data_IF_547418860619
#
_entry.id   IF_547418860619
#
_cell.length_a   1.000
_cell.length_b   1.000
_cell.length_c   1.000
_cell.angle_alpha   90.00
_cell.angle_beta   90.00
_cell.angle_gamma   90.00
#
_symmetry.space_group_name_H-M   'P 1'
#
loop_
_entity.id
_entity.type
_entity.pdbx_description
1 polymer ?
#
# COMPACT_ATOMS: atom_id res chain seq x y z
N UNK A 1 -9.80 -14.27 -37.45
CA UNK A 1 -9.86 -12.83 -36.08
C UNK A 1 -9.43 -11.47 -36.49
N UNK A 2 -10.02 -10.74 -36.29
CA UNK A 2 -8.99 -9.19 -36.21
C UNK A 2 -8.14 -9.16 -36.00
N UNK A 3 -6.93 -8.41 -36.39
CA UNK A 3 -5.93 -8.27 -35.83
C UNK A 3 -5.66 -7.76 -34.10
N UNK A 4 -5.40 -7.80 -33.08
CA UNK A 4 -5.71 -6.81 -32.00
C UNK A 4 -5.10 -5.55 -31.95
N UNK A 5 -5.78 -4.94 -31.75
CA UNK A 5 -4.85 -3.19 -31.87
C UNK A 5 -3.40 -3.29 -30.79
N UNK A 6 -2.37 -2.78 -31.54
CA UNK A 6 -1.09 -2.78 -30.46
C UNK A 6 -0.62 -1.47 -31.33
N UNK A 7 0.42 -0.90 -30.47
CA UNK A 7 1.56 -0.15 -30.67
C UNK A 7 2.57 -0.21 -29.84
N UNK A 8 3.48 0.05 -30.98
CA UNK A 8 5.17 -0.27 -30.44
C UNK A 8 5.90 1.10 -29.75
N UNK A 9 6.64 0.88 -28.34
CA UNK A 9 7.19 1.66 -27.82
C UNK A 9 8.25 1.47 -27.44
N UNK A 10 9.40 2.68 -28.30
CA UNK A 10 10.95 2.32 -28.07
C UNK A 10 11.07 3.07 -26.79
N UNK A 11 11.64 2.61 -25.82
CA UNK A 11 10.88 2.94 -24.05
C UNK A 11 13.07 2.39 -23.42
N UNK A 12 13.60 3.23 -23.00
CA UNK A 12 14.92 2.60 -22.04
C UNK A 12 15.68 1.80 -23.29
N UNK A 13 15.49 1.94 -24.49
CA UNK A 13 16.43 1.37 -25.54
C UNK A 13 15.36 -0.37 -25.94
N UNK A 14 14.51 -0.53 -25.33
CA UNK A 14 13.52 -1.87 -25.79
C UNK A 14 12.56 -1.57 -26.40
N UNK A 15 11.87 -2.66 -27.10
CA UNK A 15 10.69 -2.23 -28.12
C UNK A 15 9.55 -3.03 -27.21
N UNK A 16 8.77 -2.30 -26.48
CA UNK A 16 7.46 -2.27 -25.74
C UNK A 16 6.24 -2.89 -26.46
N UNK A 17 5.60 -3.92 -26.59
CA UNK A 17 4.67 -3.92 -27.29
C UNK A 17 3.13 -3.58 -26.33
N UNK A 18 2.43 -2.17 -26.57
CA UNK A 18 1.63 -2.21 -26.13
C UNK A 18 0.36 -2.47 -26.42
N UNK A 19 -0.97 -3.63 -25.86
CA UNK A 19 -2.13 -3.91 -26.79
C UNK A 19 -3.05 -3.37 -26.06
N UNK A 20 -3.83 -3.42 -26.92
CA UNK A 20 -5.74 -2.38 -26.72
C UNK A 20 -5.06 -1.20 -25.76
N UNK A 21 -4.56 -0.32 -26.56
CA UNK A 21 -4.25 1.51 -26.37
C UNK A 21 -5.14 2.14 -25.86
N UNK A 22 -6.05 1.64 -26.68
CA UNK A 22 -7.32 2.62 -26.56
C UNK A 22 -8.53 1.93 -25.78
N UNK A 23 -7.93 1.42 -24.64
CA UNK A 23 -8.95 0.45 -23.44
C UNK A 23 -9.01 1.26 -22.44
N UNK A 24 -10.26 1.63 -22.16
CA UNK A 24 -10.86 2.71 -20.90
C UNK A 24 -10.39 1.83 -19.64
N UNK A 25 -9.88 3.04 -18.74
CA UNK A 25 -9.31 1.85 -17.71
C UNK A 25 -9.92 3.29 -16.69
N UNK A 26 -10.72 4.33 -16.75
CA UNK A 26 -11.25 6.05 -16.00
C UNK A 26 -12.33 6.04 -16.58
N UNK A 27 -13.53 5.29 -16.70
CA UNK A 27 -14.47 5.74 -17.49
C UNK A 27 -14.89 7.29 -17.19
N UNK A 28 -14.88 7.68 -16.19
CA UNK A 28 -15.53 9.21 -15.62
C UNK A 28 -14.49 10.27 -16.57
N UNK A 29 -13.45 9.97 -16.33
CA UNK A 29 -12.43 11.26 -17.09
C UNK A 29 -11.91 10.97 -18.08
N UNK A 30 -12.15 9.07 -18.71
CA UNK A 30 -11.77 9.07 -20.48
C UNK A 30 -10.74 8.21 -20.51
N UNK A 31 -9.65 8.32 -19.17
CA UNK A 31 -8.16 7.87 -19.48
C UNK A 31 -8.73 6.30 -20.29
N UNK A 32 -7.43 6.38 -21.15
CA UNK A 32 -7.27 4.82 -21.66
C UNK A 32 -5.92 4.48 -21.17
N UNK A 33 -5.73 3.09 -21.70
CA UNK A 33 -4.47 2.36 -21.19
C UNK A 33 -3.52 3.34 -21.57
N UNK A 34 -3.37 3.56 -23.03
CA UNK A 34 -2.01 4.56 -23.73
C UNK A 34 -2.21 5.97 -22.87
N UNK A 35 -3.09 6.41 -22.70
CA UNK A 35 -3.03 7.46 -21.17
C UNK A 35 -1.97 7.07 -20.30
N UNK A 36 -2.55 5.88 -19.34
CA UNK A 36 -1.59 6.04 -17.97
C UNK A 36 -0.40 5.53 -18.51
N UNK A 37 0.33 4.73 -19.75
CA UNK A 37 1.63 4.52 -19.95
C UNK A 37 1.72 6.02 -20.27
N UNK A 38 1.78 6.97 -20.45
CA UNK A 38 2.39 7.93 -21.31
C UNK A 38 2.61 8.79 -19.82
N UNK A 39 1.56 9.00 -18.88
CA UNK A 39 1.49 9.38 -17.34
C UNK A 39 2.79 8.75 -16.95
N UNK A 40 3.15 7.37 -16.94
CA UNK A 40 4.73 6.64 -16.09
C UNK A 40 5.23 6.76 -17.05
N UNK A 41 5.62 7.07 -17.68
CA UNK A 41 6.73 7.36 -19.01
C UNK A 41 7.13 8.92 -18.90
N UNK A 42 5.89 9.88 -18.62
CA UNK A 42 6.69 11.08 -18.10
C UNK A 42 7.28 11.49 -16.78
N UNK A 43 6.29 10.65 -16.08
CA UNK A 43 6.97 10.60 -14.51
C UNK A 43 7.83 9.53 -14.14
N UNK A 44 8.58 9.40 -15.10
CA UNK A 44 9.58 7.97 -15.26
C UNK A 44 10.52 8.58 -13.91
N UNK A 45 11.08 9.51 -14.06
CA UNK A 45 12.13 9.76 -12.89
C UNK A 45 11.66 9.87 -11.38
N UNK A 46 10.91 10.22 -10.86
CA UNK A 46 10.42 10.67 -9.99
C UNK A 46 9.22 9.31 -9.57
N UNK A 47 8.68 8.72 -10.12
CA UNK A 47 8.30 6.86 -9.69
C UNK A 47 9.52 6.11 -9.56
N UNK A 48 10.42 6.33 -10.69
CA UNK A 48 11.29 5.26 -10.10
C UNK A 48 12.75 5.37 -8.96
N UNK A 49 12.42 6.92 -8.31
CA UNK A 49 13.16 7.41 -7.05
C UNK A 49 12.55 6.32 -5.75
N UNK A 50 11.11 5.81 -6.48
CA UNK A 50 9.92 5.13 -5.13
C UNK A 50 9.92 3.47 -5.62
N UNK A 51 10.59 3.26 -7.12
CA UNK A 51 10.36 1.56 -7.32
C UNK A 51 11.76 0.87 -7.64
N UNK A 52 12.58 1.54 -8.00
CA UNK A 52 13.79 1.07 -8.50
C UNK A 52 14.87 0.44 -7.21
N UNK A 53 14.93 -1.01 -7.81
CA UNK A 53 15.87 -1.81 -6.97
C UNK A 53 14.71 -2.78 -5.86
N UNK A 54 13.68 -1.79 -5.84
CA UNK A 54 12.31 -2.78 -5.25
C UNK A 54 11.86 -4.01 -5.75
N UNK A 55 11.59 -5.09 -5.13
CA UNK A 55 10.23 -5.86 -5.20
C UNK A 55 9.12 -5.64 -5.14
N UNK A 56 8.30 -5.86 -6.12
CA UNK A 56 6.72 -4.92 -6.11
C UNK A 56 6.10 -5.68 -6.57
N UNK A 57 4.64 -5.54 -5.36
CA UNK A 57 3.45 -6.49 -5.97
C UNK A 57 2.27 -5.61 -6.48
N UNK A 58 2.20 -5.76 -7.74
CA UNK A 58 1.29 -5.68 -9.15
C UNK A 58 -0.05 -5.65 -8.58
N UNK A 59 -0.83 -4.48 -8.71
CA UNK A 59 -2.75 -4.34 -8.44
C UNK A 59 -2.79 -3.65 -9.70
N UNK A 60 -3.70 -4.92 -10.22
CA UNK A 60 -3.51 -5.16 -11.73
C UNK A 60 -5.80 -4.55 -12.31
N UNK A 61 -5.74 -4.16 -13.05
CA UNK A 61 -6.88 -3.92 -13.39
C UNK A 61 -7.08 -3.78 -14.99
N UNK A 62 -7.29 -4.94 -15.41
CA UNK A 62 -7.37 -5.84 -16.69
C UNK A 62 -8.32 -5.21 -17.84
N UNK A 63 -9.76 -4.74 -16.80
CA UNK A 63 -11.27 -4.11 -17.16
C UNK A 63 -10.80 -3.02 -17.18
N UNK A 64 -10.18 -1.83 -16.10
CA UNK A 64 -10.76 -1.02 -16.03
C UNK A 64 -10.63 -0.56 -14.35
N UNK A 65 -10.92 0.25 -13.75
CA UNK A 65 -11.15 0.34 -12.34
C UNK A 65 -12.59 0.31 -11.86
N UNK A 66 -13.25 0.03 -12.57
CA UNK A 66 -14.65 -0.92 -12.00
C UNK A 66 -14.71 -2.13 -11.93
N UNK A 67 -14.17 -3.08 -12.39
CA UNK A 67 -13.66 -3.97 -12.26
C UNK A 67 -12.81 -4.50 -11.07
N UNK A 68 -13.21 -5.84 -10.06
CA UNK A 68 -12.19 -6.48 -9.23
C UNK A 68 -10.75 -5.93 -9.50
N UNK A 69 -9.72 -5.58 -8.64
CA UNK A 69 -8.33 -5.71 -8.56
C UNK A 69 -7.92 -7.25 -8.98
N UNK A 70 -6.94 -7.50 -9.80
CA UNK A 70 -5.90 -8.63 -9.44
C UNK A 70 -4.64 -8.02 -8.69
N UNK A 71 -4.35 -8.42 -7.38
CA UNK A 71 -2.85 -8.31 -6.59
C UNK A 71 -2.43 -9.63 -7.41
N UNK A 72 -0.90 -9.24 -7.78
CA UNK A 72 -0.37 -10.10 -8.11
C UNK A 72 1.33 -9.76 -8.05
N UNK A 73 1.76 -10.80 -6.83
CA UNK A 73 3.27 -10.49 -6.70
C UNK A 73 4.21 -11.56 -7.20
N UNK A 74 3.49 -12.48 -7.67
CA UNK A 74 4.42 -13.09 -9.42
C UNK A 74 4.64 -12.63 -10.55
N UNK A 75 5.49 -12.52 -10.98
CA UNK A 75 5.60 -12.47 -12.14
C UNK A 75 5.29 -13.54 -13.15
N UNK A 76 4.66 -13.16 -14.70
CA UNK A 76 4.65 -14.24 -15.72
C UNK A 76 5.87 -14.87 -15.79
N UNK A 77 5.30 -16.39 -16.08
CA UNK A 77 6.63 -17.02 -16.80
C UNK A 77 7.47 -16.70 -18.31
N UNK A 78 6.84 -16.51 -19.13
CA UNK A 78 7.34 -16.44 -20.38
C UNK A 78 7.81 -13.93 -20.05
N UNK A 79 9.02 -13.53 -19.62
CA UNK A 79 8.94 -12.46 -19.29
C UNK A 79 10.09 -12.28 -20.36
N UNK A 80 10.23 -10.77 -20.82
CA UNK A 80 11.69 -10.04 -21.51
C UNK A 80 12.85 -9.98 -20.92
N UNK A 81 13.90 -10.66 -21.98
CA UNK A 81 15.21 -10.89 -20.86
C UNK A 81 15.55 -9.59 -20.25
N UNK A 82 15.36 -8.25 -20.81
CA UNK A 82 15.67 -7.36 -20.02
C UNK A 82 14.94 -7.09 -18.36
N UNK A 83 13.82 -7.67 -18.53
CA UNK A 83 13.05 -7.35 -17.07
C UNK A 83 13.77 -8.47 -15.97
N UNK A 84 13.97 -7.07 -14.86
CA UNK A 84 14.49 -7.81 -13.20
C UNK A 84 13.34 -8.25 -12.87
N UNK A 85 13.95 -8.96 -11.89
CA UNK A 85 13.10 -9.34 -10.44
C UNK A 85 13.88 -9.74 -9.50
N UNK A 86 13.10 -10.27 -8.38
CA UNK A 86 13.78 -10.52 -7.31
C UNK A 86 12.72 -11.79 -6.88
N UNK A 87 13.66 -12.68 -5.96
CA UNK A 87 12.72 -13.74 -5.09
C UNK A 87 12.11 -13.15 -3.85
N UNK A 88 11.37 -13.27 -3.29
CA UNK A 88 10.52 -12.47 -1.68
C UNK A 88 10.40 -14.03 -1.08
N UNK A 89 10.78 -14.53 -0.38
CA UNK A 89 10.65 -15.16 0.69
C UNK A 89 9.46 -14.77 1.40
N UNK A 90 8.11 -15.65 2.07
CA UNK A 90 7.48 -15.30 2.80
C UNK A 90 7.06 -15.84 3.54
N UNK A 91 6.90 -15.26 5.49
CA UNK A 91 6.58 -15.88 6.73
C UNK A 91 6.04 -17.30 6.51
N UNK A 92 4.95 -17.48 5.54
CA UNK A 92 4.75 -18.92 4.94
C UNK A 92 5.72 -19.84 4.97
N UNK A 93 6.79 -19.50 4.11
CA UNK A 93 7.79 -20.54 3.86
C UNK A 93 7.82 -20.24 2.62
N UNK A 94 6.98 -20.03 1.31
CA UNK A 94 6.51 -19.63 0.00
C UNK A 94 7.51 -18.44 -0.38
N UNK A 95 7.97 -18.97 -1.81
CA UNK A 95 8.28 -16.97 -2.27
C UNK A 95 7.70 -16.90 -3.62
N UNK A 96 7.94 -15.91 -3.90
CA UNK A 96 7.44 -15.73 -5.35
C UNK A 96 8.41 -14.55 -5.83
N UNK A 97 8.54 -14.84 -7.20
CA UNK A 97 9.22 -14.01 -8.02
C UNK A 97 8.72 -12.82 -8.10
N UNK A 98 9.19 -11.47 -8.25
CA UNK A 98 8.22 -10.24 -8.03
C UNK A 98 9.10 -9.03 -9.14
N UNK A 99 8.39 -8.53 -9.56
CA UNK A 99 8.81 -7.22 -10.35
C UNK A 99 9.97 -6.66 -9.89
N UNK A 100 10.78 -6.40 -10.12
CA UNK A 100 11.78 -4.95 -9.67
C UNK A 100 12.09 -4.02 -11.28
N UNK A 101 11.03 -3.02 -10.79
CA UNK A 101 10.90 -1.58 -11.99
C UNK A 101 12.24 -0.46 -11.93
N UNK A 102 13.11 -0.77 -13.06
CA UNK A 102 14.25 -0.11 -12.91
C UNK A 102 14.28 0.93 -14.13
N UNK A 103 13.96 0.90 -14.52
CA UNK A 103 13.24 1.81 -15.58
C UNK A 103 12.32 2.05 -16.26
N UNK A 104 11.64 2.93 -17.43
CA UNK A 104 10.85 3.19 -18.09
C UNK A 104 9.89 2.33 -19.05
N UNK A 105 10.91 1.12 -19.40
CA UNK A 105 10.00 -0.01 -19.83
C UNK A 105 9.79 -1.43 -19.02
N UNK A 106 10.22 -0.86 -17.96
CA UNK A 106 9.77 -1.85 -16.58
C UNK A 106 8.13 -1.71 -16.25
N UNK A 107 8.34 -0.06 -16.14
CA UNK A 107 7.16 0.48 -16.09
C UNK A 107 5.77 0.37 -17.28
N UNK A 108 6.06 0.63 -18.56
CA UNK A 108 5.26 0.41 -19.72
C UNK A 108 4.97 -1.11 -19.78
N UNK A 109 5.57 -2.20 -19.46
CA UNK A 109 5.41 -3.60 -19.15
C UNK A 109 4.22 -3.84 -18.39
N UNK A 110 4.57 -3.50 -17.11
CA UNK A 110 3.93 -3.70 -16.03
C UNK A 110 2.03 -3.12 -16.59
N UNK A 111 2.20 -1.50 -17.21
CA UNK A 111 1.03 -0.71 -16.96
C UNK A 111 0.34 -1.63 -18.59
N UNK A 112 0.81 -1.99 -19.02
CA UNK A 112 0.39 -2.76 -20.14
C UNK A 112 -0.27 -4.49 -19.93
N UNK A 113 0.33 -4.99 -19.26
CA UNK A 113 -0.50 -6.24 -18.03
C UNK A 113 -1.34 -5.55 -16.97
N UNK A 114 -1.77 -3.92 -16.96
CA UNK A 114 -2.48 -3.77 -16.55
C UNK A 114 -2.65 -3.06 -14.96
N UNK A 115 -1.25 -2.71 -14.49
CA UNK A 115 -0.92 -2.47 -13.19
C UNK A 115 -1.52 -0.78 -13.21
N UNK A 116 -1.93 -0.53 -12.14
CA UNK A 116 -2.69 0.80 -12.24
C UNK A 116 -1.92 1.24 -10.80
N UNK A 117 -1.69 0.63 -10.15
CA UNK A 117 -1.22 1.01 -8.46
C UNK A 117 0.37 -0.40 -8.06
N UNK A 118 0.93 0.69 -8.22
CA UNK A 118 2.36 -0.12 -8.00
C UNK A 118 2.75 -0.02 -6.24
N UNK A 119 3.03 -1.29 -5.86
CA UNK A 119 2.97 -1.30 -4.42
C UNK A 119 4.58 -2.10 -4.05
N UNK A 120 5.77 -1.27 -3.94
CA UNK A 120 6.96 -1.85 -3.41
C UNK A 120 7.25 -2.02 -2.16
N UNK A 121 7.73 -3.21 -2.27
CA UNK A 121 8.66 -3.58 -0.51
C UNK A 121 9.04 -2.68 0.25
N UNK A 122 9.40 -2.53 1.02
CA UNK A 122 10.42 -1.32 1.84
C UNK A 122 11.73 -1.72 2.25
N UNK A 123 12.19 -2.74 0.74
CA UNK A 123 13.20 -3.17 0.86
C UNK A 123 13.81 -3.29 -0.53
N UNK A 124 15.46 -3.33 -0.76
CA UNK A 124 15.99 -3.55 -1.85
C UNK A 124 16.19 -4.88 -2.42
N UNK A 125 16.20 -4.94 -3.71
CA UNK A 125 16.78 -6.88 -3.71
C UNK A 125 17.96 -7.21 -3.57
N UNK A 126 18.83 -6.59 -3.38
CA UNK A 126 20.27 -7.29 -2.36
C UNK A 126 20.41 -7.20 -0.97
N UNK A 127 19.13 -7.39 -0.17
CA UNK A 127 18.74 -7.36 1.22
C UNK A 127 17.38 -7.06 1.39
N UNK A 128 16.79 -8.04 1.47
CA UNK A 128 15.12 -8.23 1.58
C UNK A 128 14.74 -8.80 2.93
N UNK A 129 16.00 -8.44 3.96
CA UNK A 129 15.13 -8.77 5.70
C UNK A 129 15.93 -6.95 6.28
N UNK A 130 16.66 -6.55 6.05
CA UNK A 130 16.22 -5.36 6.41
C UNK A 130 15.94 -3.86 5.63
N UNK A 131 14.59 -3.65 5.82
CA UNK A 131 13.93 -2.12 5.32
C UNK A 131 14.77 -0.65 5.22
N UNK A 132 14.66 -0.56 4.06
CA UNK A 132 15.22 1.32 4.09
C UNK A 132 14.93 2.35 4.52
N UNK A 133 13.50 1.38 4.18
CA UNK A 133 12.22 2.83 4.44
C UNK A 133 11.15 2.43 5.85
N UNK A 134 10.85 3.44 6.33
CA UNK A 134 10.10 3.74 7.41
C UNK A 134 8.91 4.26 7.18
N UNK A 135 7.70 3.64 7.40
CA UNK A 135 6.27 4.05 6.61
C UNK A 135 5.36 4.58 7.66
N UNK A 136 5.01 5.86 7.88
CA UNK A 136 3.85 6.64 8.73
C UNK A 136 2.62 6.70 7.26
N UNK A 137 1.53 5.71 8.10
CA UNK A 137 0.34 6.03 7.00
C UNK A 137 -0.55 6.47 8.13
N UNK A 138 -1.21 7.66 7.76
CA UNK A 138 -1.92 8.12 8.22
C UNK A 138 -3.73 7.98 7.67
N UNK A 139 -4.82 7.09 8.58
CA UNK A 139 -6.10 7.01 8.26
C UNK A 139 -7.05 7.26 8.83
N UNK A 140 -7.53 8.18 8.59
CA UNK A 140 -8.81 8.72 8.79
C UNK A 140 -9.94 7.55 9.63
N UNK A 141 -10.28 7.80 10.68
CA UNK A 141 -11.71 7.50 10.68
C UNK A 141 -12.78 8.01 9.90
N UNK A 142 -13.95 6.96 9.54
CA UNK A 142 -14.84 7.74 8.76
C UNK A 142 -15.64 8.72 9.28
N UNK A 143 -15.80 9.55 10.30
CA UNK A 143 -15.90 10.78 10.83
C UNK A 143 -15.12 11.91 10.87
N UNK A 144 -13.90 11.52 10.17
CA UNK A 144 -12.56 12.51 10.26
C UNK A 144 -12.43 12.68 8.93
N UNK A 145 -12.11 14.50 8.67
CA UNK A 145 -12.03 14.68 7.25
C UNK A 145 -11.08 15.07 7.06
N UNK A 146 -10.21 15.35 6.27
CA UNK A 146 -8.96 15.84 5.52
C UNK A 146 -8.42 16.94 6.06
N UNK A 147 -9.18 17.91 6.59
CA UNK A 147 -8.28 19.12 7.45
C UNK A 147 -7.66 18.37 8.60
N UNK A 148 -8.38 17.20 8.99
CA UNK A 148 -7.57 16.64 10.44
C UNK A 148 -6.53 15.94 10.22
N UNK A 149 -6.40 14.99 8.74
CA UNK A 149 -5.19 14.32 8.39
C UNK A 149 -4.23 15.36 7.95
N UNK A 150 -3.98 16.39 7.37
CA UNK A 150 -3.21 17.12 7.30
C UNK A 150 -2.57 17.95 8.52
N UNK A 151 -3.28 17.92 9.36
CA UNK A 151 -2.82 18.70 11.39
C UNK A 151 -2.03 17.37 11.58
N UNK A 152 -2.49 16.19 11.27
CA UNK A 152 -1.83 15.08 11.78
C UNK A 152 -0.79 14.75 11.68
N UNK A 153 -0.31 15.10 10.21
CA UNK A 153 1.00 14.90 9.13
C UNK A 153 1.53 15.95 9.93
N UNK A 154 1.50 17.00 10.41
CA UNK A 154 2.24 18.20 10.70
C UNK A 154 3.27 17.68 11.80
N UNK A 155 2.43 17.26 12.78
CA UNK A 155 2.40 16.30 13.95
C UNK A 155 3.21 15.78 13.83
N UNK A 156 3.24 14.49 12.97
CA UNK A 156 4.48 13.66 12.74
C UNK A 156 5.71 14.18 11.90
N UNK A 157 5.84 15.16 11.33
CA UNK A 157 6.85 16.13 10.90
C UNK A 157 7.36 16.54 12.23
N UNK A 158 6.58 17.44 12.99
CA UNK A 158 7.41 17.84 14.29
C UNK A 158 8.15 16.81 15.56
N UNK A 159 7.13 14.98 15.17
CA UNK A 159 8.20 14.18 15.87
C UNK A 159 9.42 13.37 15.15
N UNK A 160 9.27 13.23 13.94
CA UNK A 160 10.20 13.24 13.11
C UNK A 160 11.81 14.00 13.57
N UNK A 161 11.92 15.12 12.83
CA UNK A 161 12.15 16.23 13.27
C UNK A 161 13.33 15.87 14.90
N UNK A 162 12.19 16.23 15.92
CA UNK A 162 12.22 15.98 17.17
C UNK A 162 13.47 14.60 17.35
N UNK A 163 13.07 13.42 16.76
CA UNK A 163 14.04 12.14 16.49
C UNK A 163 15.09 12.29 15.39
N UNK A 164 15.18 13.48 14.63
CA UNK A 164 16.46 13.62 13.40
C UNK A 164 16.30 12.82 12.09
N UNK A 165 15.28 12.85 11.77
CA UNK A 165 14.06 11.74 11.00
C UNK A 165 13.91 13.02 9.97
N UNK A 166 14.57 12.77 8.87
CA UNK A 166 13.60 13.52 7.30
C UNK A 166 12.48 12.93 6.63
N UNK A 167 11.33 13.33 7.11
CA UNK A 167 9.82 12.62 6.42
C UNK A 167 10.06 13.56 5.02
N UNK A 168 9.48 12.67 4.12
CA UNK A 168 8.79 13.04 2.54
C UNK A 168 7.62 12.48 2.99
N UNK A 169 6.61 13.35 2.53
CA UNK A 169 4.94 13.77 2.91
C UNK A 169 4.84 13.36 1.19
N UNK A 170 3.52 12.78 1.05
CA UNK A 170 2.84 11.60 0.28
C UNK A 170 1.15 11.78 0.30
N UNK A 171 0.20 12.60 -0.69
CA UNK A 171 -1.03 12.00 -0.36
C UNK A 171 -0.77 10.51 -0.87
N UNK A 172 -1.85 9.74 -0.43
CA UNK A 172 -2.00 8.57 -0.62
C UNK A 172 -2.28 8.65 -2.19
N UNK A 173 -3.28 9.26 -2.53
CA UNK A 173 -4.56 9.63 -3.54
C UNK A 173 -5.53 8.83 -3.02
N UNK A 174 -5.96 8.92 -2.15
CA UNK A 174 -7.14 7.90 -1.52
C UNK A 174 -7.85 8.66 -0.47
N UNK A 175 -8.25 8.28 0.88
CA UNK A 175 -8.40 8.80 1.93
C UNK A 175 -7.23 9.87 3.05
N UNK A 176 -6.05 9.10 2.97
CA UNK A 176 -4.71 9.76 3.90
C UNK A 176 -3.63 10.00 3.73
N UNK A 177 -2.55 10.66 4.09
CA UNK A 177 -1.44 10.88 3.78
C UNK A 177 -0.56 9.78 4.29
N UNK A 178 0.80 9.46 3.79
CA UNK A 178 1.99 8.62 3.83
C UNK A 178 3.02 9.47 4.14
N UNK A 179 4.09 9.39 4.66
CA UNK A 179 5.15 9.65 5.35
C UNK A 179 6.20 8.84 5.31
N UNK A 180 7.15 8.95 4.05
CA UNK A 180 8.30 8.11 3.74
C UNK A 180 9.73 8.42 4.59
N UNK A 181 10.11 7.75 5.31
CA UNK A 181 11.70 8.49 6.06
C UNK A 181 12.42 6.98 5.57
N UNK A 182 13.78 7.42 4.87
CA UNK A 182 15.18 6.77 4.35
C UNK A 182 15.75 6.42 5.86
N UNK A 183 15.91 5.06 5.90
CA UNK A 183 16.40 5.03 7.07
C UNK A 183 17.80 4.02 6.29
N UNK A 184 18.86 3.88 7.85
CA UNK A 184 20.09 2.96 7.35
C UNK A 184 19.34 1.27 7.27
N UNK A 185 19.91 0.56 6.39
CA UNK A 185 19.33 -0.52 6.29
C UNK A 185 19.83 -1.93 7.65
N UNK A 186 20.17 -1.35 8.18
CA UNK A 186 20.80 -2.51 9.27
C UNK A 186 19.61 -2.92 10.66
N UNK A 187 18.46 -2.86 10.27
CA UNK A 187 17.24 -3.36 11.18
C UNK A 187 16.27 -4.24 10.50
N UNK A 188 15.92 -5.09 11.29
CA UNK A 188 15.07 -5.70 10.75
C UNK A 188 13.46 -5.51 10.72
N UNK A 189 12.56 -6.08 9.88
CA UNK A 189 11.35 -5.75 10.36
C UNK A 189 10.34 -5.24 11.13
N UNK A 190 10.93 -6.20 12.49
CA UNK A 190 10.35 -6.13 13.65
C UNK A 190 11.12 -4.60 14.40
N UNK A 191 11.95 -4.72 14.70
CA UNK A 191 12.74 -3.48 15.10
C UNK A 191 11.87 -2.04 14.05
N UNK A 192 11.89 -2.46 12.79
CA UNK A 192 11.31 -0.98 11.95
C UNK A 192 10.26 -0.69 12.33
N UNK A 193 8.96 -1.82 12.95
CA UNK A 193 7.83 -1.58 13.80
C UNK A 193 7.89 -1.19 14.88
N UNK A 194 8.65 -1.57 15.75
CA UNK A 194 8.81 -0.96 17.01
C UNK A 194 8.71 0.45 16.75
N UNK A 195 9.71 1.20 16.11
CA UNK A 195 10.22 2.10 15.73
C UNK A 195 8.97 2.83 15.42
N UNK A 196 7.97 2.62 14.44
CA UNK A 196 7.00 3.03 14.13
C UNK A 196 5.66 2.94 14.83
N UNK A 197 5.96 2.01 15.89
CA UNK A 197 4.66 2.06 16.91
C UNK A 197 5.12 3.37 18.06
N UNK A 198 6.52 3.45 18.45
CA UNK A 198 6.57 4.45 19.19
C UNK A 198 6.28 5.71 18.57
N UNK A 199 6.75 6.20 17.16
CA UNK A 199 6.13 7.04 16.28
C UNK A 199 4.94 7.48 16.55
N UNK A 200 4.05 6.39 16.62
CA UNK A 200 2.50 6.52 16.66
C UNK A 200 1.94 6.98 17.59
N UNK A 201 2.33 6.63 19.06
CA UNK A 201 2.23 6.74 20.24
C UNK A 201 2.78 8.39 21.07
N UNK A 202 4.00 8.46 20.21
CA UNK A 202 4.08 9.56 20.36
C UNK A 202 3.16 10.48 19.56
N UNK A 203 2.96 10.31 18.38
CA UNK A 203 1.86 11.52 17.75
C UNK A 203 0.96 11.32 18.83
N UNK A 204 0.34 10.27 19.05
CA UNK A 204 -0.96 10.63 19.95
C UNK A 204 -0.76 11.09 21.48
N UNK A 205 0.20 10.95 21.94
CA UNK A 205 0.64 11.80 23.09
C UNK A 205 0.81 13.66 22.36
N UNK A 206 1.11 13.89 21.85
CA UNK A 206 1.34 15.51 21.54
C UNK A 206 -0.45 15.94 20.86
N UNK A 207 -0.90 14.43 20.37
CA UNK A 207 -2.20 15.36 19.29
C UNK A 207 -3.11 14.40 19.93
N UNK A 208 -4.01 13.84 21.21
CA UNK A 208 -4.92 13.14 21.77
C UNK A 208 -6.29 13.34 21.22
N UNK A 209 -6.15 14.41 20.85
CA UNK A 209 -7.61 14.62 20.10
C UNK A 209 -7.79 14.58 18.54
N UNK A 210 -6.43 14.23 17.57
CA UNK A 210 -6.51 14.16 16.47
C UNK A 210 -5.62 12.75 15.78
N UNK A 211 -5.41 12.16 16.64
CA UNK A 211 -4.47 10.72 16.68
C UNK A 211 -4.71 9.65 17.44
N UNK A 212 -4.70 8.61 16.57
CA UNK A 212 -4.53 7.22 18.01
C UNK A 212 -3.41 6.45 17.13
N UNK A 213 -2.98 5.33 18.08
CA UNK A 213 -2.21 4.41 18.12
C UNK A 213 -3.23 2.99 18.38
N UNK A 214 -4.42 3.35 18.46
CA UNK A 214 -5.01 1.95 18.98
C UNK A 214 -5.59 1.06 17.79
N UNK A 215 -5.38 -0.08 18.04
CA UNK A 215 -5.08 -1.02 17.18
C UNK A 215 -6.61 -1.55 16.71
N UNK A 216 -7.05 -1.60 18.28
CA UNK A 216 -8.72 -1.90 17.74
C UNK A 216 -9.45 -0.65 16.96
N UNK A 217 -10.37 -0.96 16.07
CA UNK A 217 -11.46 0.06 15.32
C UNK A 217 -12.04 0.64 16.44
N UNK A 218 -12.66 0.16 17.09
CA UNK A 218 -13.58 0.29 17.65
C UNK A 218 -13.47 1.46 19.33
N UNK A 219 -11.91 1.54 19.27
CA UNK A 219 -11.29 2.17 19.90
C UNK A 219 -10.17 3.61 19.53
N UNK A 220 -10.45 3.33 18.07
CA UNK A 220 -9.94 4.80 17.43
C UNK A 220 -11.12 5.88 17.60
N UNK A 221 -9.91 6.70 16.96
CA UNK A 221 -10.95 7.88 17.30
C UNK A 221 -10.03 9.08 16.56
N UNK A 222 -10.61 9.98 15.88
CA UNK A 222 -8.99 10.98 14.67
C UNK A 222 -8.65 10.05 13.74
N UNK A 223 -7.39 10.35 13.54
CA UNK A 223 -6.58 9.46 12.38
C UNK A 223 -5.76 8.76 13.35
N UNK A 224 -5.77 7.25 12.36
CA UNK A 224 -5.30 6.31 13.12
C UNK A 224 -3.92 6.25 12.46
N UNK A 225 -2.89 6.18 13.21
CA UNK A 225 -1.33 6.19 12.45
C UNK A 225 -0.59 4.89 12.49
N UNK A 226 -1.02 4.33 11.36
CA UNK A 226 -1.09 2.68 11.61
C UNK A 226 0.81 2.01 11.08
N UNK A 227 1.00 1.47 12.36
CA UNK A 227 2.41 0.99 12.05
C UNK A 227 2.37 -0.16 11.97
N UNK A 228 1.59 -0.87 11.48
CA UNK A 228 1.44 -2.28 11.30
C UNK A 228 1.62 -1.91 9.69
N UNK A 229 1.47 -1.02 8.96
CA UNK A 229 2.09 -1.12 7.73
C UNK A 229 3.91 -1.43 7.19
N UNK A 230 4.70 -1.12 8.77
CA UNK A 230 5.93 -1.53 8.75
C UNK A 230 6.28 -3.22 8.73
N UNK A 231 5.10 -3.71 9.30
CA UNK A 231 5.23 -5.45 9.16
C UNK A 231 5.38 -5.66 7.72
N UNK A 232 6.14 -6.79 7.07
CA UNK A 232 6.34 -7.42 5.96
C UNK A 232 5.41 -8.03 5.76
N UNK A 233 5.26 -7.76 3.90
CA UNK A 233 4.19 -8.44 2.91
C UNK A 233 2.79 -7.18 3.38
N UNK A 234 3.33 -5.79 3.61
CA UNK A 234 2.18 -4.71 3.01
C UNK A 234 2.39 -4.04 2.49
N UNK A 235 1.27 -3.65 1.65
CA UNK A 235 0.72 -3.26 0.38
C UNK A 235 0.89 -1.82 0.80
N UNK A 236 1.98 -0.79 -0.26
CA UNK A 236 1.79 1.02 0.37
C UNK A 236 2.26 0.91 -0.85
N UNK A 237 1.03 2.12 -1.90
CA UNK A 237 1.10 2.58 -3.12
C UNK A 237 2.18 3.34 -3.04
N UNK A 238 3.52 3.12 -4.22
CA UNK A 238 4.52 3.74 -4.11
C UNK A 238 3.75 5.21 -4.46
N UNK A 239 5.40 6.33 -4.53
CA UNK A 239 5.42 7.49 -4.65
C UNK A 239 5.32 7.76 -6.13
N UNK A 240 3.95 8.35 -6.73
CA UNK A 240 3.54 8.81 -8.05
C UNK A 240 2.81 7.54 -8.59
N UNK A 241 2.26 6.39 -8.06
CA UNK A 241 1.67 5.67 -8.45
C UNK A 241 0.19 6.02 -8.58
N UNK A 242 -0.59 5.94 -9.93
CA UNK A 242 -2.08 6.18 -10.02
C UNK A 242 -2.79 5.49 -9.37
N UNK A 243 -4.10 5.80 -8.68
CA UNK A 243 -4.73 4.85 -7.72
C UNK A 243 -5.91 4.86 -8.20
N UNK A 244 -6.87 3.75 -8.39
CA UNK A 244 -8.11 3.36 -8.82
C UNK A 244 -8.74 4.32 -8.14
N UNK A 245 -9.30 5.31 -7.95
CA UNK A 245 -10.09 6.22 -7.88
C UNK A 245 -10.78 7.13 -9.39
N UNK A 246 -11.99 7.74 -9.19
CA UNK A 246 -12.62 7.76 -10.13
C UNK A 246 -12.34 8.48 -10.78
N UNK A 247 -11.53 9.91 -10.59
CA UNK A 247 -10.39 10.99 -11.27
C UNK A 247 -9.39 10.53 -11.53
N UNK A 248 -8.54 9.25 -10.97
CA UNK A 248 -7.68 9.07 -11.55
C UNK A 248 -6.31 9.78 -10.91
N UNK A 249 -6.77 9.87 -9.19
CA UNK A 249 -5.69 10.61 -8.93
C UNK A 249 -4.43 9.85 -8.82
N UNK A 250 -3.38 10.61 -7.76
CA UNK A 250 -1.98 10.10 -7.63
C UNK A 250 -1.48 10.20 -6.38
N UNK A 251 -0.73 8.82 -6.02
CA UNK A 251 -0.59 9.57 -4.48
C UNK A 251 0.82 9.96 -4.91
N UNK A 252 0.80 11.37 -4.37
CA UNK A 252 1.60 12.20 -4.99
C UNK A 252 2.31 13.06 -4.49
N UNK A 253 3.55 12.75 -3.90
CA UNK A 253 4.63 13.48 -3.06
C UNK A 253 4.51 14.96 -3.23
N UNK A 254 4.89 15.85 -1.58
CA UNK A 254 4.67 17.01 -1.39
C UNK A 254 5.98 17.43 -0.72
N UNK A 255 6.14 18.95 -0.90
CA UNK A 255 6.90 19.31 -0.16
C UNK A 255 6.12 19.50 1.37
N UNK A 256 6.94 19.63 2.32
CA UNK A 256 6.15 19.79 3.52
C UNK A 256 5.54 21.24 3.73
N UNK A 257 5.48 22.22 3.33
CA UNK A 257 5.06 23.44 3.34
C UNK A 257 3.66 23.69 2.32
N UNK A 258 3.71 22.67 1.22
CA UNK A 258 2.46 22.01 0.93
C UNK A 258 1.65 21.41 1.85
N UNK A 259 1.82 20.81 2.72
CA UNK A 259 1.04 19.73 3.43
C UNK A 259 -0.41 20.27 3.55
N UNK A 260 -0.40 21.48 4.60
CA UNK A 260 -1.29 22.22 5.23
C UNK A 260 -1.86 22.18 4.24
N UNK A 261 -2.15 22.94 2.86
CA UNK A 261 -3.01 23.17 1.95
C UNK A 261 -3.54 22.51 0.66
N UNK A 262 -2.78 20.99 0.62
CA UNK A 262 -2.63 19.92 -0.36
C UNK A 262 -4.33 19.45 -0.73
N UNK A 263 -5.02 19.22 -1.72
CA UNK A 263 -5.89 19.04 -1.96
C UNK A 263 -5.93 17.43 -2.86
N UNK A 264 -5.77 16.66 -2.46
CA UNK A 264 -5.66 15.04 -3.46
C UNK A 264 -6.18 15.12 -4.56
N UNK A 265 -7.57 16.06 -4.96
CA UNK A 265 -8.23 16.17 -6.18
C UNK A 265 -7.58 16.66 -7.20
N UNK A 266 -6.60 17.69 -6.55
CA UNK A 266 -5.59 18.34 -7.74
C UNK A 266 -4.74 17.34 -8.04
N UNK A 267 -4.63 16.22 -7.69
CA UNK A 267 -2.93 15.58 -8.29
C UNK A 267 -3.42 14.32 -8.51
N UNK A 268 -3.76 14.48 -10.25
CA UNK A 268 -4.23 13.41 -11.14
C UNK A 268 -3.18 13.35 -12.29
N UNK A 269 -3.53 11.66 -12.62
CA UNK A 269 -2.86 11.73 -13.65
C UNK A 269 -2.75 12.20 -14.96
N UNK A 270 -3.70 13.38 -15.24
CA UNK A 270 -3.39 14.35 -16.34
C UNK A 270 -2.68 15.98 -15.27
N UNK A 271 -2.28 15.76 -14.19
CA UNK A 271 -1.67 17.03 -13.60
C UNK A 271 -0.51 17.43 -13.30
N UNK A 272 -0.40 15.99 -12.84
CA UNK A 272 1.06 15.36 -11.96
C UNK A 272 1.99 15.55 -13.33
N UNK A 273 2.50 15.59 -13.95
CA UNK A 273 3.19 15.52 -15.11
C UNK A 273 3.78 17.11 -15.73
N UNK A 274 3.04 18.22 -15.24
CA UNK A 274 2.70 19.22 -15.33
C UNK A 274 3.49 20.19 -14.54
N UNK A 275 3.03 19.48 -13.13
CA UNK A 275 3.57 19.54 -11.84
C UNK A 275 5.45 19.81 -11.85
N UNK A 276 5.15 18.44 -11.80
CA UNK A 276 6.64 17.48 -11.88
C UNK A 276 7.63 18.78 -12.62
N UNK A 277 7.47 19.21 -13.60
CA UNK A 277 8.30 20.00 -14.72
C UNK A 277 7.97 21.62 -14.43
N UNK A 278 6.87 21.86 -13.49
CA UNK A 278 7.28 23.14 -12.69
C UNK A 278 7.83 23.31 -11.40
N UNK A 279 7.58 22.58 -10.70
CA UNK A 279 8.19 22.62 -9.17
C UNK A 279 9.22 21.26 -8.98
N UNK A 280 9.07 20.69 -9.70
CA UNK A 280 10.28 19.29 -9.40
C UNK A 280 9.80 18.12 -8.44
N UNK A 281 10.62 17.06 -8.03
CA UNK A 281 9.76 16.18 -7.26
C UNK A 281 10.03 16.59 -5.91
N UNK A 282 9.25 16.95 -4.85
CA UNK A 282 9.77 17.37 -3.78
C UNK A 282 10.56 16.04 -2.63
N UNK A 283 10.22 14.65 -3.19
CA UNK A 283 10.62 13.55 -2.66
C UNK A 283 12.58 13.24 -3.61
N UNK A 284 13.01 14.32 -4.32
CA UNK A 284 13.93 13.55 -5.38
C UNK A 284 15.80 13.85 -4.60
N UNK A 285 15.43 13.64 -3.45
CA UNK A 285 16.64 13.85 -2.47
C UNK A 285 16.30 12.75 -1.66
N UNK A 286 15.14 12.06 -1.69
CA UNK A 286 15.22 11.25 -0.27
C UNK A 286 16.40 9.80 0.15
N UNK A 287 17.05 9.64 -0.90
CA UNK A 287 18.06 8.79 -0.68
C UNK A 287 19.41 9.55 -0.31
N UNK A 288 19.73 11.19 -0.02
CA UNK A 288 20.81 11.44 0.28
C UNK A 288 21.04 11.26 1.57
N UNK A 289 20.25 11.16 2.21
CA UNK A 289 20.81 11.14 3.77
C UNK A 289 19.41 10.15 4.59
N UNK A 290 20.21 9.02 4.69
CA UNK A 290 19.49 8.07 5.54
C UNK A 290 19.56 8.17 7.00
N UNK A 291 18.70 7.76 7.86
CA UNK A 291 18.17 8.44 9.20
C UNK A 291 18.85 7.40 9.81
N UNK A 292 19.07 7.43 11.52
CA UNK A 292 18.94 6.19 12.49
C UNK A 292 17.67 6.42 12.94
N UNK A 293 17.96 4.97 13.44
CA UNK A 293 16.08 4.55 13.55
C UNK A 293 16.51 4.96 15.78
N UNK A 294 17.82 4.62 16.36
CA UNK A 294 18.21 4.96 17.65
C UNK A 294 17.37 5.52 18.13
N UNK A 295 16.61 7.23 18.07
CA UNK A 295 16.26 7.34 18.56
C UNK A 295 14.53 7.04 19.05
N UNK A 296 14.12 6.66 17.85
CA UNK A 296 12.91 6.00 17.87
C UNK A 296 12.87 4.93 18.85
N UNK A 297 14.05 4.09 18.72
CA UNK A 297 14.25 2.56 19.26
C UNK A 297 14.46 2.86 21.14
N UNK A 298 14.69 4.39 21.43
CA UNK A 298 15.24 4.87 22.39
C UNK A 298 13.67 5.19 23.08
N UNK A 299 13.18 5.44 22.25
CA UNK A 299 11.46 6.07 22.85
C UNK A 299 11.17 4.83 23.20
N UNK A 300 10.58 3.76 22.12
CA UNK A 300 10.48 2.06 22.16
C UNK A 300 10.87 1.79 23.21
N UNK A 301 11.98 1.36 23.82
CA UNK A 301 12.90 1.28 24.94
C UNK A 301 11.67 1.97 26.20
N UNK A 302 11.72 3.15 26.53
CA UNK A 302 11.11 4.17 27.77
C UNK A 302 9.93 3.91 27.83
N UNK A 303 8.66 3.70 26.77
CA UNK A 303 7.59 3.24 26.42
C UNK A 303 7.47 1.87 26.96
N UNK A 304 8.36 0.52 26.54
CA UNK A 304 8.22 -1.01 27.56
C UNK A 304 8.21 -0.26 28.91
N UNK A 305 9.68 0.34 29.08
CA UNK A 305 9.72 0.41 30.20
C UNK A 305 8.94 1.22 31.70
N UNK A 306 8.39 1.66 30.89
CA UNK A 306 6.45 2.40 31.97
C UNK A 306 5.29 1.83 31.01
N UNK A 307 5.48 0.21 30.60
CA UNK A 307 4.75 -0.72 30.26
C UNK A 307 3.38 -0.80 28.86
N UNK A 308 4.18 0.33 28.64
CA UNK A 308 3.58 -0.18 26.94
C UNK A 308 4.44 -0.96 26.28
N UNK A 309 4.22 -2.27 26.38
CA UNK A 309 5.00 -2.99 25.35
C UNK A 309 4.40 -3.48 23.83
N UNK A 310 4.66 -4.27 23.39
CA UNK A 310 4.32 -4.57 21.67
C UNK A 310 2.57 -4.01 21.36
N UNK A 311 2.19 -3.42 20.44
CA UNK A 311 0.75 -3.77 20.09
C UNK A 311 0.27 -4.69 19.20
N UNK A 312 -0.67 -4.98 19.05
CA UNK A 312 -1.30 -6.34 18.26
C UNK A 312 -0.70 -6.28 16.83
N UNK A 313 -0.47 -7.42 16.24
CA UNK A 313 -0.28 -7.61 15.28
C UNK A 313 -1.51 -8.11 14.15
N UNK A 314 -1.52 -7.78 12.96
CA UNK A 314 -2.67 -8.18 12.22
C UNK A 314 -3.27 -9.45 12.31
N UNK A 315 -4.32 -10.05 12.27
CA UNK A 315 -4.85 -11.17 13.18
C UNK A 315 -4.26 -12.20 12.15
N UNK A 316 -4.35 -11.85 10.74
CA UNK A 316 -3.88 -13.19 9.90
C UNK A 316 -2.08 -13.22 9.66
N UNK A 317 -1.26 -12.52 10.17
CA UNK A 317 0.04 -12.76 10.04
C UNK A 317 0.78 -13.94 10.74
N UNK A 318 1.38 -14.81 9.75
CA UNK A 318 2.48 -15.98 10.35
C UNK A 318 3.18 -15.12 11.59
N UNK A 319 3.73 -16.07 12.44
CA UNK A 319 4.92 -15.52 13.13
C UNK A 319 6.03 -15.86 12.63
N UNK A 320 7.06 -14.97 12.72
CA UNK A 320 8.49 -14.55 12.04
C UNK A 320 9.61 -15.77 12.57
N UNK A 321 10.59 -16.27 12.33
CA UNK A 321 11.35 -17.08 12.52
C UNK A 321 12.18 -16.27 13.73
N UNK A 322 12.19 -16.62 14.92
CA UNK A 322 12.71 -16.35 16.13
C UNK A 322 12.04 -14.73 16.57
N UNK A 323 10.68 -14.43 16.46
CA UNK A 323 9.93 -13.50 16.36
C UNK A 323 9.62 -13.85 18.08
N UNK A 324 9.65 -12.44 18.98
CA UNK A 324 9.22 -12.75 19.96
C UNK A 324 7.62 -13.18 20.57
N UNK A 325 7.04 -13.34 21.78
CA UNK A 325 5.69 -13.54 22.15
C UNK A 325 4.85 -12.14 21.59
N UNK A 326 4.44 -12.58 20.86
CA UNK A 326 2.99 -11.23 19.79
C UNK A 326 2.03 -10.76 21.24
N UNK A 327 1.85 -9.70 21.73
CA UNK A 327 0.19 -9.49 22.79
C UNK A 327 -0.78 -10.07 21.96
N UNK A 328 -1.33 -10.44 22.33
CA UNK A 328 -2.53 -11.01 21.68
C UNK A 328 -3.53 -9.75 21.72
N UNK A 329 -4.39 -10.06 20.81
CA UNK A 329 -5.51 -9.08 21.08
C UNK A 329 -6.44 -9.54 21.76
N UNK A 330 -6.06 -9.12 23.12
CA UNK A 330 -7.15 -8.82 24.52
C UNK A 330 -8.14 -7.78 24.38
N UNK A 331 -9.47 -7.93 24.04
CA UNK A 331 -11.10 -7.54 24.90
C UNK A 331 -11.81 -8.78 24.81
N UNK A 332 -12.01 -8.93 25.96
CA UNK A 332 -13.41 -9.61 26.49
C UNK A 332 -13.18 -9.19 27.89
N UNK A 333 -14.64 -8.92 28.33
CA UNK A 333 -14.93 -8.88 30.10
C UNK A 333 -16.12 -9.10 30.01
N UNK A 334 -17.61 -9.23 28.67
CA UNK A 334 -18.83 -9.47 28.66
C UNK A 334 -18.96 -10.50 27.37
N UNK A 335 -18.42 -11.32 26.99
CA UNK A 335 -19.69 -11.88 26.81
C UNK A 335 -19.73 -13.24 27.48
N UNK A 336 -21.10 -13.73 27.85
CA UNK A 336 -21.29 -15.06 28.50
C UNK A 336 -20.53 -15.93 27.66
N UNK A 337 -19.76 -17.05 28.51
CA UNK A 337 -19.48 -18.97 27.85
C UNK A 337 -20.18 -18.99 28.07
N UNK A 338 -21.19 -19.52 26.78
CA UNK A 338 -22.12 -20.85 26.31
C UNK A 338 -21.19 -21.70 26.43
N UNK A 339 -20.77 -22.93 27.16
CA UNK A 339 -20.08 -23.89 27.00
C UNK A 339 -20.99 -24.80 26.67
N UNK A 340 -20.84 -24.48 25.00
CA UNK A 340 -21.28 -25.73 23.87
C UNK A 340 -20.83 -26.82 23.70
N UNK A 341 -21.61 -28.06 24.44
CA UNK A 341 -20.89 -29.55 23.96
C UNK A 341 -20.82 -29.58 22.40
N UNK A 342 -20.17 -30.49 22.31
CA UNK A 342 -19.54 -30.73 21.03
C UNK A 342 -20.77 -31.52 20.07
N UNK A 343 -20.69 -30.71 19.03
CA UNK A 343 -21.96 -30.94 18.38
C UNK A 343 -22.62 -29.86 17.74
N UNK A 344 -22.65 -28.72 18.40
CA UNK A 344 -23.26 -27.35 17.42
C UNK A 344 -22.82 -27.07 16.13
N UNK A 345 -23.46 -26.58 14.93
CA UNK A 345 -23.33 -26.61 13.61
C UNK A 345 -22.22 -25.09 13.66
N UNK A 346 -21.22 -24.95 12.40
CA UNK A 346 -21.04 -24.15 11.89
C UNK A 346 -22.06 -23.65 10.61
N UNK A 347 -22.11 -22.13 11.47
CA UNK A 347 -22.97 -20.71 10.15
C UNK A 347 -22.09 -21.33 8.87
N UNK A 348 -23.31 -21.61 7.91
CA UNK A 348 -22.25 -21.40 6.60
C UNK A 348 -22.44 -22.65 5.42
N UNK A 349 -23.37 -24.17 6.22
CA UNK A 349 -23.56 -25.03 5.49
C UNK A 349 -24.90 -25.00 4.83
N UNK A 350 -25.01 -25.13 3.47
CA UNK A 350 -26.32 -25.48 3.32
C UNK A 350 -27.22 -26.47 3.88
N UNK A 351 -28.60 -26.47 4.11
CA UNK A 351 -29.04 -27.27 4.67
C UNK A 351 -29.38 -29.13 3.98
N UNK A 352 -29.00 -30.13 4.86
CA UNK A 352 -28.76 -31.32 3.98
C UNK A 352 -30.62 -32.31 4.31
N UNK A 353 -30.71 -32.81 3.00
CA UNK A 353 -31.26 -33.56 2.47
C UNK A 353 -32.05 -33.68 1.41
N UNK A 354 -31.78 -34.45 0.03
CA UNK A 354 -32.17 -35.80 -0.55
C UNK A 354 -31.73 -36.21 -1.48
N UNK A 355 -31.34 -37.48 -1.63
CA UNK A 355 -30.54 -38.44 -2.38
C UNK A 355 -30.50 -38.34 -4.02
N UNK A 356 -29.07 -38.47 -4.65
CA UNK A 356 -28.62 -38.92 -5.77
C UNK A 356 -29.30 -39.40 -6.84
N UNK A 357 -29.83 -38.84 -7.98
CA UNK A 357 -30.48 -39.78 -9.06
C UNK A 357 -29.66 -39.32 -10.51
N UNK A 358 -28.68 -39.77 -11.04
CA UNK A 358 -27.88 -39.80 -12.03
C UNK A 358 -28.27 -38.66 -12.80
N UNK A 359 -27.48 -38.05 -13.80
CA UNK A 359 -27.11 -38.04 -15.01
C UNK A 359 -25.93 -37.49 -15.56
N UNK A 360 -25.01 -37.71 -16.10
CA UNK A 360 -23.85 -36.38 -17.46
C UNK A 360 -24.16 -35.88 -17.82
N UNK A 361 -23.13 -34.52 -17.52
CA UNK A 361 -22.30 -34.22 -18.41
C UNK A 361 -21.46 -32.74 -17.84
N UNK A 362 -20.38 -32.69 -18.22
CA UNK A 362 -19.43 -31.65 -17.92
C UNK A 362 -19.69 -30.52 -18.15
N UNK A 363 -19.02 -29.20 -17.37
CA UNK A 363 -18.24 -28.24 -18.08
C UNK A 363 -17.52 -27.55 -17.00
N UNK A 364 -16.39 -27.03 -17.14
CA UNK A 364 -15.75 -25.42 -16.06
C UNK A 364 -15.61 -25.26 -14.90
N UNK A 365 -14.25 -25.65 -14.18
CA UNK A 365 -14.20 -24.89 -12.92
C UNK A 365 -13.46 -23.47 -13.20
N UNK A 366 -14.62 -22.90 -12.55
CA UNK A 366 -13.71 -21.56 -12.45
C UNK A 366 -13.04 -21.27 -10.84
N UNK A 367 -11.92 -20.81 -10.82
CA UNK A 367 -11.54 -20.77 -9.14
C UNK A 367 -12.31 -20.10 -8.01
N UNK A 368 -12.31 -19.77 -7.08
CA UNK A 368 -13.14 -18.85 -5.94
C UNK A 368 -12.52 -17.85 -5.90
N UNK A 369 -12.73 -16.60 -6.08
CA UNK A 369 -12.69 -15.02 -5.84
C UNK A 369 -12.95 -14.87 -4.06
N UNK A 370 -11.72 -14.88 -3.28
CA UNK A 370 -11.83 -14.10 -1.97
C UNK A 370 -12.34 -12.86 -1.67
N UNK A 371 -13.48 -12.23 -0.72
CA UNK A 371 -14.50 -12.07 -0.50
C UNK A 371 -14.05 -10.23 0.06
N UNK A 372 -14.17 -9.39 -1.15
CA UNK A 372 -14.47 -7.64 -1.56
C UNK A 372 -14.58 -7.30 -0.21
N UNK A 373 -13.78 -5.85 0.03
CA UNK A 373 -14.27 -4.81 0.89
C UNK A 373 -15.39 -4.36 0.49
N UNK A 374 -16.62 -4.09 1.49
CA UNK A 374 -17.82 -3.04 1.04
C UNK A 374 -16.96 -1.45 0.94
N UNK A 375 -17.14 -0.95 -0.03
CA UNK A 375 -17.27 0.77 -0.43
C UNK A 375 -18.77 1.13 -0.08
N UNK A 376 -19.02 1.28 1.09
CA UNK A 376 -20.17 2.35 1.04
C UNK A 376 -20.10 3.59 0.14
N UNK A 377 -20.98 3.79 -0.83
CA UNK A 377 -21.13 5.53 -1.56
C UNK A 377 -22.34 5.67 -1.29
N UNK A 378 -23.03 6.25 -0.13
CA UNK A 378 -24.18 6.91 0.02
C UNK A 378 -24.39 8.68 -0.60
N UNK A 379 -24.69 9.28 -1.69
CA UNK A 379 -25.20 10.07 -2.45
C UNK A 379 -26.04 10.97 -1.06
N UNK A 380 -25.50 12.16 -1.16
CA UNK A 380 -27.19 12.55 0.24
C UNK A 380 -27.11 14.72 -0.99
N UNK A 381 -27.94 14.15 -1.89
CA UNK A 381 -28.42 15.46 -2.85
C UNK A 381 -30.37 15.22 -2.32
N UNK A 382 -30.61 15.65 -1.49
CA UNK A 382 -32.18 16.53 -1.65
C UNK A 382 -32.49 17.37 -0.70
N UNK A 383 -32.19 19.00 -1.07
CA UNK A 383 -32.94 19.38 -1.08
C UNK A 383 -32.53 20.63 -1.79
#
# INVERSE_FOLDING_TARGET
MAKSEYTMLEVAGHEVRLSNPGKVYFPKPGWTKLDLVEYYLAAADAVLVHLRERPTVMKRFVNGINEDPIWQKRVPKNLPEWLQTATVAFPSGRTAEELVANDEAHLAWAVNLGVIDFNPHPVRRDDLDHPDELRVDLDPTPDVGWPEVRKTAMVVNEVLNDHGLRGYPKVSGSKGIHVNVRIEPIHDYIEVRRAALALAREVERRAPDLATSKWWKEERHGVFVDYNQNARDRTVASGYSVRPTPDARVSCALAWDEVPDAEPGELRLDTVPQRLQTVGDPAADIDLVPGSLDALLDLARRDEEGGLGDAPWPPHFPKQRGEPKRVQPSRDTDRPTHRGRAGDPQPGGPPPGVTLGNSQRGFGSKPRTGQGYEDDWSESEKT
#
